data_IF_090612280843
#
_entry.id   IF_090612280843
#
_cell.length_a   1.000
_cell.length_b   1.000
_cell.length_c   1.000
_cell.angle_alpha   90.00
_cell.angle_beta   90.00
_cell.angle_gamma   90.00
#
_symmetry.space_group_name_H-M   'P 1'
#
loop_
_entity.id
_entity.type
_entity.pdbx_description
1 polymer ?
#
# COMPACT_ATOMS: atom_id res chain seq x y z
N UNK A 1 -5.03 24.63 17.59
CA UNK A 1 -6.12 23.71 17.84
C UNK A 1 -6.34 22.29 17.40
N UNK A 2 -5.88 22.30 15.81
CA UNK A 2 -5.50 21.46 14.74
C UNK A 2 -4.23 20.20 15.81
N UNK A 3 -3.29 21.47 16.40
CA UNK A 3 -2.49 20.09 16.65
C UNK A 3 -2.72 20.14 17.74
N UNK A 4 -3.15 20.28 18.83
CA UNK A 4 -3.65 19.78 20.02
C UNK A 4 -4.74 18.50 19.78
N UNK A 5 -5.77 19.04 18.77
CA UNK A 5 -6.42 17.66 18.49
C UNK A 5 -5.46 16.57 17.63
N UNK A 6 -4.44 16.86 16.96
CA UNK A 6 -3.78 15.53 16.30
C UNK A 6 -3.27 14.81 17.54
N UNK A 7 -2.38 15.75 18.95
CA UNK A 7 -1.56 14.62 19.50
C UNK A 7 -2.56 13.98 20.24
N UNK A 8 -4.32 14.62 20.92
CA UNK A 8 -4.86 14.01 21.72
C UNK A 8 -5.49 12.76 21.20
N UNK A 9 -5.52 13.02 19.64
CA UNK A 9 -6.01 11.31 19.03
C UNK A 9 -5.09 10.37 19.08
N UNK A 10 -3.30 10.93 18.99
CA UNK A 10 -2.15 10.18 18.80
C UNK A 10 -2.15 9.35 20.36
N UNK A 11 -2.33 10.42 21.20
CA UNK A 11 -2.32 9.67 22.75
C UNK A 11 -3.55 8.88 22.89
N UNK A 12 -4.54 9.31 22.96
CA UNK A 12 -5.85 8.32 23.08
C UNK A 12 -5.53 7.15 22.48
N UNK A 13 -5.16 7.09 21.27
CA UNK A 13 -5.20 6.08 20.17
C UNK A 13 -3.44 4.69 20.89
N UNK A 14 -2.73 5.67 21.45
CA UNK A 14 -1.87 4.71 22.02
C UNK A 14 -2.19 4.13 22.97
N UNK A 15 -3.13 4.82 24.13
CA UNK A 15 -3.47 4.08 25.20
C UNK A 15 -4.36 3.32 25.15
N UNK A 16 -5.18 3.21 24.21
CA UNK A 16 -6.19 1.97 23.71
C UNK A 16 -5.59 1.08 22.95
N UNK A 17 -4.19 1.28 22.44
CA UNK A 17 -3.45 0.16 21.70
C UNK A 17 -3.17 -0.58 23.01
N UNK A 18 -2.57 -0.33 23.66
CA UNK A 18 -1.90 -0.60 24.83
C UNK A 18 -3.01 -1.53 25.87
N UNK A 19 -4.00 -0.64 26.02
CA UNK A 19 -4.99 -1.31 26.64
C UNK A 19 -5.66 -2.69 26.02
N UNK A 20 -5.59 -2.55 24.31
CA UNK A 20 -5.95 -3.89 23.99
C UNK A 20 -5.03 -5.24 23.69
N UNK A 21 -4.07 -4.54 23.33
CA UNK A 21 -2.95 -5.44 23.65
C UNK A 21 -2.81 -6.07 24.91
N UNK A 22 -2.94 -5.80 26.11
CA UNK A 22 -2.78 -6.15 27.29
C UNK A 22 -3.39 -7.29 27.26
N UNK A 23 -2.28 -8.33 27.70
CA UNK A 23 -2.79 -10.09 27.83
C UNK A 23 -3.55 -10.69 27.33
N UNK A 24 -3.27 -9.96 25.45
CA UNK A 24 -3.43 -11.05 24.54
C UNK A 24 -2.92 -12.21 24.41
N UNK A 25 -1.35 -12.33 24.72
CA UNK A 25 -0.54 -13.28 25.20
C UNK A 25 -0.87 -13.73 26.43
N UNK A 26 -1.07 -14.98 26.49
CA UNK A 26 -1.06 -15.79 28.16
C UNK A 26 0.15 -15.65 28.88
N UNK A 27 1.22 -15.15 29.49
CA UNK A 27 2.52 -15.23 29.88
C UNK A 27 2.42 -16.50 30.22
N UNK A 28 2.77 -17.77 29.22
CA UNK A 28 3.57 -18.89 30.15
C UNK A 28 4.50 -19.24 29.98
N UNK A 29 5.60 -18.82 31.16
CA UNK A 29 6.80 -19.30 31.35
C UNK A 29 7.19 -20.89 31.25
N UNK A 30 6.12 -21.86 31.21
CA UNK A 30 6.67 -23.22 31.29
C UNK A 30 6.53 -23.10 29.79
N UNK A 31 6.31 -22.88 28.71
CA UNK A 31 6.23 -23.26 27.15
C UNK A 31 8.03 -22.70 26.55
N UNK A 32 8.42 -21.63 27.49
CA UNK A 32 10.04 -21.46 26.79
C UNK A 32 10.90 -22.38 27.03
N UNK A 33 10.61 -23.57 28.42
CA UNK A 33 11.49 -24.73 28.98
C UNK A 33 11.34 -25.97 27.89
N UNK A 34 10.30 -26.03 27.32
CA UNK A 34 9.80 -27.75 26.43
C UNK A 34 10.51 -27.86 25.25
N UNK A 35 11.26 -26.70 24.73
CA UNK A 35 11.69 -26.97 23.20
C UNK A 35 13.07 -26.04 23.07
N UNK A 36 13.59 -26.93 23.26
CA UNK A 36 15.39 -26.86 23.45
C UNK A 36 15.74 -26.99 21.95
N UNK A 37 15.12 -26.90 21.04
CA UNK A 37 15.82 -27.47 19.32
C UNK A 37 14.40 -26.41 18.86
N UNK A 38 13.72 -24.92 19.42
CA UNK A 38 12.94 -24.01 18.57
C UNK A 38 14.25 -23.45 18.09
N UNK A 39 14.26 -22.55 16.36
CA UNK A 39 14.86 -22.16 15.89
C UNK A 39 14.96 -21.05 16.55
N UNK A 40 15.75 -20.15 16.84
CA UNK A 40 16.31 -18.45 16.98
C UNK A 40 15.10 -18.06 16.07
N UNK A 41 14.94 -16.41 16.35
CA UNK A 41 14.15 -15.35 15.28
C UNK A 41 15.48 -15.71 14.28
N UNK A 42 16.68 -15.30 14.42
CA UNK A 42 17.23 -14.76 13.67
C UNK A 42 17.79 -16.11 12.44
N UNK A 43 17.72 -17.46 12.81
CA UNK A 43 17.55 -18.80 11.91
C UNK A 43 16.11 -18.86 11.28
N UNK A 44 15.54 -18.61 11.97
CA UNK A 44 13.45 -18.38 11.50
C UNK A 44 14.04 -17.08 9.89
N UNK A 45 14.22 -16.30 10.30
CA UNK A 45 14.41 -14.84 9.47
C UNK A 45 15.14 -15.12 8.08
N UNK A 46 16.66 -15.78 8.41
CA UNK A 46 17.32 -16.64 7.65
C UNK A 46 17.14 -17.33 6.80
N UNK A 47 16.59 -18.48 7.02
CA UNK A 47 15.86 -19.33 6.22
C UNK A 47 13.97 -18.95 5.67
N UNK A 48 13.34 -17.88 6.35
CA UNK A 48 12.93 -16.87 5.06
C UNK A 48 13.53 -16.43 4.22
N UNK A 49 14.11 -15.77 4.53
CA UNK A 49 15.26 -15.09 3.42
C UNK A 49 15.81 -16.15 2.05
N UNK A 50 15.89 -16.79 2.80
CA UNK A 50 16.94 -18.58 1.51
C UNK A 50 15.76 -19.04 0.71
N UNK A 51 14.12 -18.62 0.95
CA UNK A 51 13.47 -19.04 0.47
C UNK A 51 13.39 -18.15 -1.33
N UNK A 52 12.12 -19.07 -2.26
CA UNK A 52 13.01 -18.72 -3.35
C UNK A 52 12.31 -17.37 -3.58
N UNK A 53 12.75 -16.36 -4.60
CA UNK A 53 12.04 -15.07 -4.65
C UNK A 53 11.85 -14.42 -3.21
N UNK A 54 11.73 -14.85 -2.10
CA UNK A 54 11.01 -14.15 -1.22
C UNK A 54 11.62 -12.45 -0.44
N UNK A 55 12.68 -11.89 -1.05
CA UNK A 55 13.13 -10.69 -1.10
C UNK A 55 12.12 -9.51 -2.33
N UNK A 56 12.85 -10.68 -3.25
CA UNK A 56 11.73 -10.31 -4.25
C UNK A 56 10.22 -9.65 -4.48
N UNK A 57 9.24 -10.58 -3.60
CA UNK A 57 8.24 -10.51 -3.08
C UNK A 57 8.04 -9.49 -1.76
N UNK A 58 8.96 -9.27 -1.09
CA UNK A 58 8.69 -8.17 0.11
C UNK A 58 9.52 -6.45 -1.19
N UNK A 59 9.96 -6.76 -1.85
CA UNK A 59 10.35 -5.54 -2.38
C UNK A 59 9.00 -5.35 -3.09
N UNK A 60 8.83 -6.30 -3.92
CA UNK A 60 7.54 -5.47 -5.08
C UNK A 60 6.34 -5.35 -4.00
N UNK A 61 6.01 -5.94 -2.88
CA UNK A 61 5.02 -5.28 -1.58
C UNK A 61 5.54 -3.65 -1.18
N UNK A 62 6.94 -3.65 -0.72
CA UNK A 62 7.24 -2.21 -0.74
C UNK A 62 6.86 -1.17 -1.63
N UNK A 63 7.04 -1.62 -2.93
CA UNK A 63 7.17 -0.93 -4.08
C UNK A 63 5.32 -0.80 -4.18
N UNK A 64 4.87 -1.67 -4.54
CA UNK A 64 3.44 -1.55 -4.67
C UNK A 64 2.57 -0.49 -3.58
N UNK A 65 3.26 -0.71 -2.29
CA UNK A 65 2.51 0.02 -1.13
C UNK A 65 2.57 1.36 -1.11
N UNK A 66 4.19 1.43 -1.30
CA UNK A 66 4.72 3.47 -1.99
C UNK A 66 3.75 3.68 -2.69
N UNK A 67 3.59 3.11 -3.71
CA UNK A 67 2.86 3.69 -5.07
C UNK A 67 1.50 4.20 -4.83
N UNK A 68 0.88 3.42 -4.16
CA UNK A 68 -0.68 3.67 -3.33
C UNK A 68 -1.15 3.82 -2.24
N UNK A 69 -0.23 4.84 -1.46
CA UNK A 69 -0.12 5.72 -0.06
C UNK A 69 0.58 6.82 -0.45
N UNK A 70 1.85 7.45 -0.93
CA UNK A 70 2.21 8.48 -1.82
C UNK A 70 1.24 9.40 -1.80
N UNK A 71 0.00 9.30 -2.57
CA UNK A 71 -1.06 10.14 -2.76
C UNK A 71 -1.79 10.37 -1.39
N UNK A 72 -1.76 9.75 -0.26
CA UNK A 72 -2.86 9.55 0.56
C UNK A 72 -3.19 11.23 1.33
N UNK A 73 -1.65 12.15 1.49
CA UNK A 73 -1.63 13.40 1.58
C UNK A 73 -1.94 13.91 0.63
N UNK A 74 -2.02 13.61 -0.60
CA UNK A 74 -1.63 14.59 -1.96
C UNK A 74 -3.29 14.78 -2.05
N UNK A 75 -4.27 14.20 -1.93
CA UNK A 75 -5.17 14.41 -2.78
C UNK A 75 -6.17 15.44 -2.38
N UNK A 76 -6.49 15.36 -0.99
CA UNK A 76 -7.15 16.33 -0.43
C UNK A 76 -7.03 17.72 -0.78
N UNK A 77 -5.19 18.23 -0.87
CA UNK A 77 -5.07 19.42 -0.87
C UNK A 77 -4.97 19.34 -2.48
N UNK A 78 -5.30 18.72 -3.44
CA UNK A 78 -4.84 18.75 -4.57
C UNK A 78 -6.55 19.02 -5.19
N UNK A 79 -7.43 18.14 -4.59
CA UNK A 79 -8.59 19.13 -5.39
C UNK A 79 -9.22 19.87 -4.37
N UNK A 80 -8.79 20.63 -3.09
CA UNK A 80 -8.82 21.97 -2.81
C UNK A 80 -8.13 23.08 -3.51
N UNK A 81 -6.77 22.88 -3.89
CA UNK A 81 -6.00 24.18 -4.76
C UNK A 81 -5.98 23.83 -5.75
N UNK A 82 -6.09 23.17 -6.41
CA UNK A 82 -6.05 22.75 -7.89
C UNK A 82 -7.51 22.90 -8.20
N UNK A 83 -8.58 22.01 -7.94
CA UNK A 83 -9.90 21.68 -8.65
C UNK A 83 -11.14 22.70 -7.90
N UNK A 84 -10.30 23.18 -6.74
CA UNK A 84 -11.50 24.25 -6.15
C UNK A 84 -12.60 23.59 -5.58
N UNK A 85 -12.31 22.50 -5.10
CA UNK A 85 -13.56 21.68 -3.88
C UNK A 85 -13.57 22.22 -2.79
N UNK A 86 -14.62 22.17 -2.24
CA UNK A 86 -14.94 22.40 -0.37
C UNK A 86 -14.25 21.11 -0.15
N UNK A 87 -14.35 21.86 1.58
CA UNK A 87 -13.35 20.73 2.43
C UNK A 87 -14.30 19.89 2.64
N UNK A 88 -15.42 19.91 2.49
CA UNK A 88 -16.77 18.43 2.53
C UNK A 88 -16.60 17.80 1.37
N UNK A 89 -16.34 18.24 0.45
CA UNK A 89 -16.17 17.53 -0.81
C UNK A 89 -14.70 17.05 -1.19
N UNK A 90 -13.83 17.42 -0.20
CA UNK A 90 -12.49 16.34 -0.73
C UNK A 90 -12.78 15.37 0.79
N UNK A 91 -14.05 15.77 1.52
CA UNK A 91 -13.57 14.61 2.94
C UNK A 91 -14.38 13.33 1.99
N UNK A 92 -15.14 13.21 0.93
CA UNK A 92 -15.61 12.41 0.37
C UNK A 92 -14.61 12.12 -0.78
N UNK A 93 -13.86 12.50 -1.07
CA UNK A 93 -12.57 11.52 -1.67
C UNK A 93 -11.82 10.36 -1.16
N UNK A 94 -11.53 10.53 0.40
CA UNK A 94 -11.28 9.74 1.36
C UNK A 94 -12.24 9.00 1.60
N UNK A 95 -13.65 8.82 1.37
CA UNK A 95 -14.38 8.16 1.67
C UNK A 95 -14.76 7.51 0.38
N UNK A 96 -14.36 8.02 -0.48
CA UNK A 96 -14.02 6.96 -2.30
C UNK A 96 -12.76 6.44 -2.35
N UNK A 97 -11.95 6.63 -1.51
CA UNK A 97 -10.88 5.56 -2.02
C UNK A 97 -11.10 4.38 -1.06
N UNK A 98 -11.38 4.93 0.27
CA UNK A 98 -11.67 3.93 1.30
C UNK A 98 -13.07 2.92 0.60
N UNK A 99 -13.63 3.11 -0.03
CA UNK A 99 -14.96 2.36 -0.72
C UNK A 99 -14.35 1.64 -1.67
N UNK A 100 -13.82 2.44 -2.49
CA UNK A 100 -12.88 1.33 -3.95
C UNK A 100 -11.71 0.19 -3.23
N UNK A 101 -11.44 0.94 -2.39
CA UNK A 101 -10.40 -0.46 -1.07
C UNK A 101 -11.21 -1.71 -0.75
N UNK A 102 -12.36 -1.48 -0.20
CA UNK A 102 -12.99 -2.24 -0.02
C UNK A 102 -13.83 -3.15 -0.88
N UNK A 103 -14.00 -2.75 -2.00
CA UNK A 103 -14.80 -3.20 -3.32
C UNK A 103 -13.50 -4.28 -3.74
N UNK A 104 -12.71 -3.79 -3.96
CA UNK A 104 -11.10 -4.42 -4.74
C UNK A 104 -10.96 -5.70 -3.52
N UNK A 105 -10.66 -5.77 -2.39
CA UNK A 105 -10.44 -6.66 -1.42
C UNK A 105 -11.50 -7.38 -1.54
N UNK A 106 -13.14 -7.00 -1.35
CA UNK A 106 -13.94 -8.21 -1.11
C UNK A 106 -14.05 -9.04 -2.86
N UNK A 107 -13.67 -8.07 -3.74
CA UNK A 107 -13.73 -8.94 -5.47
C UNK A 107 -12.45 -9.96 -5.28
N UNK A 108 -10.99 -9.46 -4.93
CA UNK A 108 -10.08 -10.21 -4.38
C UNK A 108 -10.00 -11.10 -3.84
N UNK A 109 -10.63 -11.35 -2.93
CA UNK A 109 -11.09 -12.07 -1.59
C UNK A 109 -11.97 -13.50 -2.18
N UNK A 110 -13.45 -12.89 -3.19
CA UNK A 110 -13.49 -13.74 -3.35
C UNK A 110 -13.31 -14.64 -4.99
N UNK A 111 -12.16 -14.38 -5.71
CA UNK A 111 -11.72 -14.68 -6.85
C UNK A 111 -10.39 -15.77 -6.06
N UNK A 112 -9.28 -15.23 -5.14
CA UNK A 112 -8.08 -16.10 -4.61
C UNK A 112 -9.12 -17.56 -3.79
N UNK A 113 -9.83 -16.99 -3.38
CA UNK A 113 -10.86 -18.67 -2.36
C UNK A 113 -10.91 -19.44 -3.28
N UNK A 114 -11.31 -18.82 -5.15
CA UNK A 114 -11.48 -19.85 -5.83
C UNK A 114 -10.07 -20.47 -6.50
N UNK A 115 -9.13 -20.43 -5.85
CA UNK A 115 -7.61 -21.20 -6.58
C UNK A 115 -6.96 -20.10 -7.50
N UNK A 116 -7.26 -18.52 -7.97
CA UNK A 116 -6.26 -17.98 -8.86
C UNK A 116 -5.12 -17.42 -7.86
N UNK A 117 -4.35 -17.12 -9.02
CA UNK A 117 -2.85 -16.74 -8.94
C UNK A 117 -3.03 -15.51 -8.03
N UNK A 118 -2.13 -15.78 -7.14
CA UNK A 118 -2.08 -13.94 -6.11
C UNK A 118 -1.46 -13.29 -6.53
N UNK A 119 -0.48 -13.20 -7.41
CA UNK A 119 0.83 -12.82 -7.70
C UNK A 119 -0.02 -11.77 -9.16
N UNK A 120 -0.85 -12.75 -10.03
CA UNK A 120 -1.34 -12.06 -11.08
C UNK A 120 -2.60 -11.16 -10.55
N UNK A 121 -3.55 -11.18 -9.48
CA UNK A 121 -4.82 -10.19 -8.43
C UNK A 121 -3.77 -9.00 -8.48
N UNK A 122 -2.39 -9.17 -7.79
CA UNK A 122 -1.80 -7.74 -7.54
C UNK A 122 -1.57 -7.09 -8.73
N UNK A 123 -0.90 -7.86 -9.71
CA UNK A 123 -0.44 -7.46 -10.58
C UNK A 123 -1.78 -6.34 -11.25
N UNK A 124 -2.65 -7.20 -11.34
CA UNK A 124 -4.13 -6.19 -11.76
C UNK A 124 -4.26 -5.20 -10.88
N UNK A 125 -4.17 -5.59 -10.02
CA UNK A 125 -4.22 -3.44 -8.51
C UNK A 125 -3.34 -2.64 -9.23
N UNK A 126 -2.13 -3.38 -8.97
CA UNK A 126 -1.25 -2.22 -10.07
C UNK A 126 -1.53 -2.09 -11.69
N UNK A 127 -1.73 -2.25 -12.26
CA UNK A 127 -2.32 -2.39 -13.67
C UNK A 127 -3.50 -0.90 -13.92
N UNK A 128 -4.75 -1.68 -12.69
CA UNK A 128 -5.71 -0.64 -12.18
C UNK A 128 -5.25 0.83 -11.71
N UNK A 129 -3.96 0.74 -11.19
CA UNK A 129 -3.49 2.04 -10.37
C UNK A 129 -3.29 3.11 -11.75
N UNK A 130 -2.28 2.50 -12.84
CA UNK A 130 -2.12 3.57 -13.72
C UNK A 130 -3.16 4.19 -14.46
N UNK A 131 -4.14 3.97 -15.27
CA UNK A 131 -5.08 4.58 -15.68
C UNK A 131 -6.09 5.47 -14.19
N UNK A 132 -5.52 5.11 -13.59
CA UNK A 132 -6.60 5.75 -12.09
C UNK A 132 -5.63 7.04 -11.94
N UNK A 133 -4.62 7.18 -11.71
CA UNK A 133 -3.42 8.25 -11.49
C UNK A 133 -3.49 9.35 -12.84
N UNK A 134 -3.57 8.95 -13.75
CA UNK A 134 -3.59 9.25 -15.05
C UNK A 134 -5.01 9.98 -15.05
N UNK A 135 -6.20 9.57 -14.44
CA UNK A 135 -7.47 10.06 -14.62
C UNK A 135 -7.69 11.13 -13.39
N UNK A 136 -6.55 10.84 -12.13
CA UNK A 136 -6.35 11.88 -11.44
C UNK A 136 -5.32 13.16 -12.35
N UNK A 137 -4.52 12.98 -13.11
CA UNK A 137 -3.71 14.38 -13.29
C UNK A 137 -4.25 15.11 -14.25
N UNK A 138 -5.49 14.50 -15.00
CA UNK A 138 -6.00 14.72 -16.09
C UNK A 138 -6.99 15.56 -15.94
N UNK A 139 -7.92 14.96 -14.70
CA UNK A 139 -9.01 16.05 -14.38
C UNK A 139 -9.17 17.13 -13.73
N UNK A 140 -7.81 17.75 -13.54
CA UNK A 140 -7.40 19.02 -13.18
C UNK A 140 -7.57 20.14 -14.84
N UNK A 141 -6.69 19.82 -15.98
CA UNK A 141 -7.16 20.45 -17.11
C UNK A 141 -8.45 20.62 -17.80
N UNK A 142 -9.23 19.54 -17.49
CA UNK A 142 -10.37 19.48 -17.89
C UNK A 142 -11.76 19.67 -16.80
N UNK A 143 -10.93 20.11 -15.23
CA UNK A 143 -11.78 20.96 -14.42
C UNK A 143 -13.03 19.81 -13.85
N UNK A 144 -12.73 18.80 -13.82
CA UNK A 144 -13.84 17.36 -13.83
C UNK A 144 -13.41 17.16 -12.40
N UNK A 145 -14.72 17.42 -11.66
CA UNK A 145 -14.80 16.46 -9.82
C UNK A 145 -14.82 15.35 -9.66
N UNK A 146 -15.89 14.89 -11.07
CA UNK A 146 -16.10 13.53 -11.25
C UNK A 146 -14.92 12.88 -11.32
N UNK A 147 -14.44 13.16 -12.71
CA UNK A 147 -13.00 12.04 -13.15
C UNK A 147 -12.25 12.17 -11.94
N UNK A 148 -11.84 13.02 -11.21
CA UNK A 148 -10.89 13.13 -10.38
C UNK A 148 -11.46 11.94 -8.97
N UNK A 149 -12.84 11.89 -8.58
CA UNK A 149 -13.41 11.14 -7.92
C UNK A 149 -13.29 9.87 -8.35
N UNK A 150 -13.67 9.69 -9.33
CA UNK A 150 -13.65 8.54 -9.91
C UNK A 150 -12.06 7.62 -10.16
N UNK A 151 -11.22 8.50 -10.35
CA UNK A 151 -9.41 8.28 -10.04
C UNK A 151 -9.73 7.75 -8.82
N UNK A 152 -9.67 8.56 -7.76
CA UNK A 152 -9.33 8.02 -6.15
C UNK A 152 -10.00 6.73 -6.05
N UNK A 153 -11.51 6.62 -6.13
CA UNK A 153 -12.08 5.39 -6.07
C UNK A 153 -11.38 4.01 -6.85
N UNK A 154 -10.90 4.21 -7.98
CA UNK A 154 -9.79 3.52 -8.57
C UNK A 154 -8.45 3.20 -8.21
N UNK A 155 -7.76 4.24 -7.71
CA UNK A 155 -6.80 4.20 -7.05
C UNK A 155 -7.31 3.00 -5.41
N UNK A 156 -8.27 3.41 -5.18
CA UNK A 156 -8.43 2.58 -3.75
C UNK A 156 -8.94 1.35 -4.14
N UNK A 157 -9.42 0.91 -5.11
CA UNK A 157 -9.73 -0.39 -5.87
C UNK A 157 -8.62 -1.07 -6.14
N UNK A 158 -7.18 -0.02 -7.01
CA UNK A 158 -6.00 -1.00 -7.48
C UNK A 158 -5.22 -1.63 -5.93
N UNK A 159 -5.28 -0.78 -4.71
CA UNK A 159 -4.91 -0.51 -3.78
C UNK A 159 -5.62 -1.94 -3.12
N UNK A 160 -6.48 -2.19 -2.86
CA UNK A 160 -6.94 -3.31 -2.41
C UNK A 160 -6.93 -4.27 -2.91
N UNK A 161 -7.23 -4.60 -4.41
CA UNK A 161 -6.47 -5.63 -5.06
C UNK A 161 -5.09 -6.30 -5.13
N UNK A 162 -4.32 -4.99 -4.80
CA UNK A 162 -2.97 -5.45 -4.71
C UNK A 162 -2.74 -6.01 -3.12
N UNK A 163 -3.10 -5.48 -2.13
CA UNK A 163 -2.96 -5.61 -0.79
C UNK A 163 -3.35 -6.81 -0.20
N UNK A 164 -4.46 -7.21 -1.06
CA UNK A 164 -4.98 -9.01 -0.56
C UNK A 164 -4.41 -9.58 -1.37
N UNK A 165 -4.12 -9.36 -2.72
CA UNK A 165 -3.25 -10.49 -3.31
C UNK A 165 -2.06 -10.66 -2.75
N UNK A 166 -0.83 -9.46 -2.51
CA UNK A 166 0.38 -9.63 -2.32
C UNK A 166 0.28 -9.85 -0.59
N UNK A 167 -0.65 -10.22 0.04
CA UNK A 167 -1.03 -10.97 1.67
C UNK A 167 -1.41 -12.42 1.51
N UNK A 168 -2.14 -12.75 0.30
CA UNK A 168 -2.40 -13.88 0.07
C UNK A 168 -1.36 -14.38 -0.56
N UNK A 169 -0.22 -14.05 -1.34
CA UNK A 169 1.10 -14.52 -2.24
C UNK A 169 1.90 -15.14 -0.60
N UNK A 170 1.81 -14.03 0.44
CA UNK A 170 3.20 -13.84 1.15
C UNK A 170 2.80 -15.29 2.23
N UNK A 171 1.11 -15.34 2.37
CA UNK A 171 0.70 -16.48 3.33
C UNK A 171 0.78 -17.89 2.59
N UNK A 172 0.71 -17.86 1.63
CA UNK A 172 0.35 -19.07 0.54
C UNK A 172 2.07 -19.78 0.37
N UNK A 173 2.87 -18.82 0.01
CA UNK A 173 4.35 -19.62 -0.05
C UNK A 173 5.05 -19.54 0.71
N UNK A 174 4.78 -19.19 2.17
CA UNK A 174 5.19 -19.48 3.29
C UNK A 174 5.18 -21.26 4.11
N UNK A 175 6.08 -21.31 4.60
CA UNK A 175 6.13 -22.88 5.12
C UNK A 175 5.06 -22.91 6.39
N UNK A 176 4.11 -24.29 6.68
CA UNK A 176 3.32 -24.32 7.72
C UNK A 176 3.77 -23.26 8.55
N UNK A 177 4.92 -23.66 9.43
CA UNK A 177 5.30 -23.11 10.89
C UNK A 177 6.12 -21.91 11.05
N UNK A 178 5.85 -20.81 9.49
CA UNK A 178 7.02 -19.43 9.30
C UNK A 178 5.57 -19.04 8.97
N UNK A 179 4.15 -18.97 8.77
CA UNK A 179 3.19 -17.87 8.23
C UNK A 179 3.26 -16.92 8.83
N UNK A 180 3.14 -17.01 10.30
CA UNK A 180 3.55 -16.10 11.42
C UNK A 180 4.93 -14.65 11.20
N UNK A 181 5.53 -15.51 10.56
CA UNK A 181 6.92 -14.86 10.43
C UNK A 181 6.43 -13.99 8.80
N UNK A 182 6.31 -14.58 8.10
CA UNK A 182 6.03 -14.32 6.73
C UNK A 182 4.76 -13.10 7.18
N UNK A 183 3.63 -13.69 7.29
CA UNK A 183 2.92 -12.23 7.65
C UNK A 183 3.35 -11.15 8.45
N UNK A 184 4.27 -11.21 9.56
CA UNK A 184 4.90 -10.25 10.13
C UNK A 184 5.89 -9.19 9.19
N UNK A 185 6.86 -10.01 8.29
CA UNK A 185 7.15 -9.48 7.61
C UNK A 185 6.81 -8.46 6.44
N UNK A 186 5.48 -9.14 5.99
CA UNK A 186 4.57 -8.53 4.87
C UNK A 186 3.97 -6.89 5.49
N UNK A 187 3.67 -7.12 7.13
CA UNK A 187 3.08 -6.09 7.28
C UNK A 187 4.48 -5.20 7.92
N UNK A 188 5.45 -5.91 8.49
CA UNK A 188 6.47 -4.45 8.50
C UNK A 188 7.14 -3.96 7.31
N UNK A 189 7.02 -4.22 6.08
CA UNK A 189 7.87 -4.06 5.09
C UNK A 189 6.29 -3.10 4.70
N UNK A 190 5.36 -3.49 4.64
CA UNK A 190 3.96 -2.33 4.43
C UNK A 190 4.21 -1.27 5.31
N UNK A 191 3.84 -1.34 6.34
CA UNK A 191 3.70 -0.08 7.15
C UNK A 191 4.83 0.89 6.90
N UNK A 192 6.04 0.67 7.15
CA UNK A 192 7.59 1.30 6.56
C UNK A 192 7.54 1.85 5.44
N UNK A 193 7.19 1.24 4.31
CA UNK A 193 6.65 1.32 2.88
C UNK A 193 5.40 2.83 2.88
N UNK A 194 4.59 2.36 3.85
CA UNK A 194 3.77 3.42 3.66
C UNK A 194 4.16 4.73 4.21
N UNK A 195 4.57 4.94 5.47
CA UNK A 195 5.30 5.76 5.91
C UNK A 195 6.11 6.72 5.23
N UNK A 196 7.07 5.89 4.95
CA UNK A 196 8.10 6.46 4.50
C UNK A 196 7.67 7.27 2.83
N UNK A 197 6.24 6.05 1.81
CA UNK A 197 6.02 7.06 0.94
C UNK A 197 4.76 8.50 1.47
N UNK A 198 4.81 8.27 2.05
CA UNK A 198 3.63 9.79 2.90
C UNK A 198 4.20 10.65 3.22
N UNK A 199 5.67 10.63 4.14
CA UNK A 199 6.67 11.73 4.20
C UNK A 199 7.54 12.09 2.41
N UNK A 200 7.50 10.71 2.03
CA UNK A 200 8.32 11.47 0.55
C UNK A 200 7.00 12.10 -0.27
N UNK A 201 5.77 11.77 -0.24
CA UNK A 201 5.28 12.32 -1.30
C UNK A 201 4.74 14.09 -0.55
N UNK A 202 4.60 14.35 0.56
CA UNK A 202 4.71 15.76 1.08
C UNK A 202 6.07 16.74 0.43
N UNK A 203 7.13 15.93 0.73
CA UNK A 203 8.21 16.38 0.87
C UNK A 203 8.70 16.98 -0.78
N UNK A 204 8.73 16.06 -1.30
CA UNK A 204 8.74 15.79 -3.26
C UNK A 204 7.44 16.84 -3.68
N UNK A 205 6.62 17.06 -3.05
CA UNK A 205 5.17 17.80 -4.05
C UNK A 205 6.12 19.04 -3.42
N UNK A 206 6.17 19.38 -2.36
CA UNK A 206 6.96 20.67 -1.48
C UNK A 206 8.21 21.05 -2.40
N UNK A 207 9.54 20.60 -2.89
CA UNK A 207 10.37 21.15 -3.23
C UNK A 207 10.00 20.89 -4.72
N UNK A 208 9.15 20.23 -5.36
CA UNK A 208 8.93 20.56 -6.84
C UNK A 208 8.05 21.77 -6.67
N UNK A 209 7.27 22.33 -6.29
CA UNK A 209 6.59 23.42 -6.29
C UNK A 209 7.67 24.89 -6.25
N UNK A 210 8.62 24.78 -4.93
CA UNK A 210 8.95 25.62 -4.58
C UNK A 210 10.31 25.90 -6.34
N UNK A 211 10.41 25.33 -6.91
CA UNK A 211 11.34 25.39 -7.87
C UNK A 211 10.25 25.89 -8.83
N UNK A 212 8.98 25.02 -9.04
CA UNK A 212 8.42 25.55 -10.22
C UNK A 212 7.84 26.59 -9.60
N UNK A 213 7.01 27.63 -8.62
CA UNK A 213 7.09 29.20 -8.40
C UNK A 213 8.00 29.79 -8.91
N UNK A 214 9.43 29.79 -8.77
CA UNK A 214 10.52 30.35 -9.37
C UNK A 214 11.13 30.25 -10.64
N UNK A 215 10.09 29.57 -11.57
CA UNK A 215 10.29 29.45 -12.76
C UNK A 215 11.96 28.99 -13.03
N UNK A 216 12.12 28.19 -12.12
CA UNK A 216 13.34 27.67 -12.42
C UNK A 216 13.08 26.21 -13.39
N UNK A 217 11.86 25.79 -13.66
CA UNK A 217 11.67 24.37 -14.48
C UNK A 217 11.45 24.81 -15.78
N UNK A 218 11.12 26.56 -15.76
CA UNK A 218 10.63 26.74 -17.23
C UNK A 218 8.94 27.40 -16.63
N UNK A 219 8.40 28.29 -17.59
CA UNK A 219 7.32 28.89 -17.52
C UNK A 219 5.84 28.25 -17.83
N UNK A 220 6.30 27.33 -18.48
CA UNK A 220 5.27 26.30 -18.76
C UNK A 220 4.89 25.76 -17.46
N UNK A 221 5.70 25.57 -16.55
CA UNK A 221 5.42 24.61 -15.59
C UNK A 221 5.60 25.01 -14.10
N UNK A 222 5.34 27.03 -14.20
CA UNK A 222 4.92 27.28 -13.24
C UNK A 222 3.44 27.75 -13.35
N UNK A 223 3.06 26.50 -12.31
CA UNK A 223 1.69 26.20 -12.17
C UNK A 223 1.65 25.31 -10.33
N UNK A 224 0.63 25.92 -9.58
CA UNK A 224 0.51 25.58 -8.27
C UNK A 224 0.28 23.88 -8.61
N UNK A 225 -0.06 22.83 -9.35
CA UNK A 225 -0.71 21.85 -9.21
C UNK A 225 0.63 20.90 -9.64
N UNK A 226 2.21 21.40 -10.25
CA UNK A 226 3.18 20.87 -11.10
C UNK A 226 3.40 20.07 -9.76
N UNK A 227 4.06 20.62 -8.69
CA UNK A 227 4.15 19.45 -7.55
C UNK A 227 2.93 18.08 -7.23
N UNK A 228 2.06 18.39 -7.63
CA UNK A 228 0.99 17.26 -7.11
C UNK A 228 1.79 16.13 -8.28
N UNK A 229 1.39 16.77 -9.80
CA UNK A 229 1.32 15.71 -10.77
C UNK A 229 3.10 15.55 -10.78
N UNK A 230 3.80 15.97 -10.36
CA UNK A 230 5.08 15.27 -10.38
C UNK A 230 5.20 13.87 -9.20
N UNK A 231 4.65 14.24 -8.22
CA UNK A 231 4.05 12.80 -7.33
C UNK A 231 3.74 11.81 -7.90
N UNK A 232 2.29 11.85 -8.57
CA UNK A 232 1.60 11.30 -9.30
C UNK A 232 2.07 10.56 -10.63
N UNK A 233 3.10 11.37 -10.97
CA UNK A 233 3.71 10.60 -12.25
C UNK A 233 4.82 9.49 -11.69
N UNK A 234 5.53 9.77 -9.95
CA UNK A 234 6.66 8.92 -9.39
C UNK A 234 5.49 7.67 -9.09
N UNK A 235 4.31 7.82 -8.78
CA UNK A 235 3.44 7.23 -8.53
C UNK A 235 3.34 5.38 -9.49
N UNK A 236 3.04 6.47 -10.57
CA UNK A 236 2.70 5.54 -12.10
C UNK A 236 4.36 4.66 -11.92
N UNK A 237 5.33 5.91 -11.89
CA UNK A 237 6.98 4.75 -12.54
C UNK A 237 6.99 3.53 -11.24
N UNK A 238 6.50 3.96 -10.01
CA UNK A 238 6.76 3.17 -8.91
C UNK A 238 5.49 1.62 -8.99
N UNK A 239 4.24 1.99 -9.63
CA UNK A 239 2.95 0.58 -9.85
C UNK A 239 3.90 0.55 -11.11
N UNK A 240 4.67 0.98 -12.45
CA UNK A 240 5.09 -0.05 -13.44
C UNK A 240 6.56 -0.65 -12.98
N UNK A 241 7.13 -0.12 -11.79
CA UNK A 241 8.52 -1.02 -10.76
C UNK A 241 7.61 -2.04 -10.32
N UNK A 242 7.21 -1.92 -9.99
CA UNK A 242 5.65 -3.40 -8.97
C UNK A 242 5.79 -4.23 -10.03
N UNK A 243 4.87 -3.69 -10.99
CA UNK A 243 4.63 -4.82 -11.88
C UNK A 243 5.53 -5.57 -12.74
N UNK A 244 6.51 -4.91 -12.85
CA UNK A 244 7.85 -5.73 -13.58
C UNK A 244 8.62 -6.61 -12.17
N UNK A 245 8.39 -6.50 -10.97
CA UNK A 245 8.91 -6.87 -10.22
C UNK A 245 8.24 -8.16 -9.52
N UNK A 246 6.67 -8.29 -9.74
CA UNK A 246 6.08 -9.07 -10.14
C UNK A 246 5.69 -10.06 -11.05
N UNK A 247 6.16 -9.59 -12.32
CA UNK A 247 5.76 -10.41 -13.57
C UNK A 247 6.48 -11.93 -13.32
N UNK A 248 7.63 -12.04 -12.45
CA UNK A 248 8.47 -13.40 -13.14
C UNK A 248 7.81 -14.06 -11.38
N UNK A 249 7.10 -13.72 -10.50
CA UNK A 249 6.36 -14.34 -9.30
C UNK A 249 5.21 -15.17 -10.00
N UNK A 250 4.40 -14.65 -10.97
CA UNK A 250 3.20 -15.04 -11.66
C UNK A 250 3.62 -16.01 -12.19
N UNK A 251 2.89 -17.38 -11.97
CA UNK A 251 3.52 -19.42 -12.73
C UNK A 251 3.87 -18.74 -13.62
N UNK A 252 5.49 -19.56 -13.91
CA UNK A 252 5.30 -20.53 -14.30
C UNK A 252 4.87 -21.64 -13.42
N UNK A 253 4.20 -22.78 -14.21
CA UNK A 253 3.30 -23.55 -13.41
C UNK A 253 4.18 -24.52 -11.77
N UNK A 254 3.12 -23.99 -10.69
CA UNK A 254 3.81 -24.71 -9.97
C UNK A 254 3.17 -26.02 -9.40
N UNK A 255 3.11 -27.05 -9.32
CA UNK A 255 2.25 -27.99 -9.09
C UNK A 255 1.44 -28.31 -7.72
N UNK A 256 0.14 -28.56 -7.79
CA UNK A 256 -0.95 -28.59 -6.91
C UNK A 256 -0.02 -29.67 -6.38
N UNK A 257 0.22 -29.55 -5.25
CA UNK A 257 0.46 -30.15 -4.18
C UNK A 257 -1.16 -30.56 -3.24
N UNK A 258 -1.60 -31.39 -3.75
CA UNK A 258 -2.55 -32.26 -2.98
C UNK A 258 -2.04 -32.54 -1.38
N UNK A 259 -3.25 -32.00 -0.92
CA UNK A 259 -3.11 -32.04 0.60
C UNK A 259 -3.32 -33.48 0.63
N UNK A 260 -2.82 -34.46 0.73
CA UNK A 260 -2.53 -35.93 1.72
C UNK A 260 -2.88 -35.41 3.28
N UNK A 261 -4.13 -35.60 3.75
CA UNK A 261 -4.90 -35.98 4.33
C UNK A 261 -4.36 -37.33 4.93
N UNK A 262 -3.33 -37.00 5.76
CA UNK A 262 -3.41 -38.64 7.33
C UNK A 262 -4.02 -37.93 8.38
#
# INVERSE_FOLDING_TARGET
RLIQVIQGCAITTMILNVIALWKQETRDRSRRFQNPDQPTFKQSWDLFCQGEHALRRLLAVGLGTMAFTMEDVLLEPYGGEILKLSVSSTTYLTAALACGGLFGFGLASRILSKGADPFRMASIGAMVGLPAFMAVIVAAPIASAYLFSFGVFLIGFGGGLFGHGTLTATMNLALPQQRGLALGAWGAVQATSAGVAVALGGIIRDIVNYFAMRKSLGEGLADPGTGYVAVYFIEIILLLATIIAMAPLIKSKLPVRQFQTR
#
